data_IF_966021120785
#
_entry.id   IF_966021120785
#
_cell.length_a   1.000
_cell.length_b   1.000
_cell.length_c   1.000
_cell.angle_alpha   90.00
_cell.angle_beta   90.00
_cell.angle_gamma   90.00
#
_symmetry.space_group_name_H-M   'P 1'
#
loop_
_entity.id
_entity.type
_entity.pdbx_description
1 polymer ?
#
# COMPACT_ATOMS: atom_id res chain seq x y z
N UNK A 1 -0.18 3.32 27.32
CA UNK A 1 0.46 3.45 26.12
C UNK A 1 1.98 3.34 26.31
N UNK A 2 2.67 2.51 25.72
CA UNK A 2 3.94 2.37 25.80
C UNK A 2 4.81 3.37 24.73
N UNK A 3 6.30 3.54 24.87
CA UNK A 3 6.79 4.81 24.02
C UNK A 3 6.79 4.30 22.62
N UNK A 4 6.99 2.74 22.48
CA UNK A 4 6.67 2.17 20.92
C UNK A 4 5.66 2.01 20.74
N UNK A 5 4.51 1.79 21.01
CA UNK A 5 3.38 2.10 20.54
C UNK A 5 2.86 3.25 20.34
N UNK A 6 3.30 4.59 21.43
CA UNK A 6 2.96 6.15 20.69
C UNK A 6 4.14 6.33 19.46
N UNK A 7 4.96 5.71 19.24
CA UNK A 7 6.02 5.91 18.25
C UNK A 7 4.91 5.70 16.76
N UNK A 8 4.72 4.41 16.71
CA UNK A 8 4.18 3.54 15.79
C UNK A 8 2.29 4.22 15.03
N UNK A 9 1.83 4.59 16.43
CA UNK A 9 0.38 5.39 16.17
C UNK A 9 1.04 6.78 15.58
N UNK A 10 1.57 7.23 16.21
CA UNK A 10 2.33 8.84 15.44
C UNK A 10 2.72 8.38 13.99
N UNK A 11 3.67 8.12 13.82
CA UNK A 11 3.64 7.15 12.20
C UNK A 11 2.64 7.01 11.23
N UNK A 12 1.48 6.61 12.13
CA UNK A 12 0.19 5.71 11.15
C UNK A 12 -0.21 7.12 11.00
N UNK A 13 -0.21 7.94 12.09
CA UNK A 13 -1.30 9.37 11.49
C UNK A 13 -0.58 10.27 10.71
N UNK A 14 0.60 10.38 10.88
CA UNK A 14 1.61 11.03 9.42
C UNK A 14 1.54 10.24 8.87
N UNK A 15 1.81 9.47 8.00
CA UNK A 15 1.37 8.59 6.96
C UNK A 15 -0.27 8.77 5.74
N UNK A 16 -1.07 8.59 6.97
CA UNK A 16 -2.71 9.07 6.79
C UNK A 16 -2.37 10.60 6.34
N UNK A 17 -1.71 11.36 6.68
CA UNK A 17 -2.10 12.77 6.71
C UNK A 17 -1.36 12.92 5.36
N UNK A 18 -0.28 12.16 4.83
CA UNK A 18 0.35 12.19 3.82
C UNK A 18 -0.19 11.59 2.72
N UNK A 19 -0.91 10.53 2.85
CA UNK A 19 -1.52 9.84 1.69
C UNK A 19 -2.71 11.32 0.99
N UNK A 20 -2.93 12.14 2.19
CA UNK A 20 -3.90 13.19 1.72
C UNK A 20 -3.20 14.18 0.55
N UNK A 21 -1.85 15.05 1.26
CA UNK A 21 -1.44 15.44 0.59
C UNK A 21 -0.72 15.30 -0.70
N UNK A 22 -0.18 14.10 -0.75
CA UNK A 22 0.22 13.32 -2.35
C UNK A 22 -0.75 13.23 -2.88
N UNK A 23 -1.78 13.62 -2.89
CA UNK A 23 -3.45 13.47 -3.48
C UNK A 23 -3.73 11.96 -3.96
N UNK A 24 -3.22 10.77 -3.19
CA UNK A 24 -3.60 9.57 -3.23
C UNK A 24 -5.00 8.77 -2.26
N UNK A 25 -5.32 10.10 -1.63
CA UNK A 25 -6.67 9.48 -1.01
C UNK A 25 -7.10 10.81 -0.31
N UNK A 26 -8.25 11.30 -0.28
CA UNK A 26 -9.33 12.19 -0.22
C UNK A 26 -10.36 11.55 0.94
N UNK A 27 -10.03 12.85 1.98
CA UNK A 27 -10.62 12.68 3.34
C UNK A 27 -10.48 11.48 4.16
N UNK A 28 -11.46 10.50 4.00
CA UNK A 28 -11.47 9.23 5.22
C UNK A 28 -11.67 8.13 4.45
N UNK A 29 -11.23 8.18 2.95
CA UNK A 29 -11.47 7.10 2.36
C UNK A 29 -10.97 5.54 2.47
N UNK A 30 -9.12 5.86 3.12
CA UNK A 30 -8.14 5.20 2.98
C UNK A 30 -8.31 5.04 4.16
N UNK A 31 -7.08 3.70 4.78
CA UNK A 31 -6.83 3.25 5.85
C UNK A 31 -5.45 2.78 5.83
N UNK A 32 -4.83 2.84 7.24
CA UNK A 32 -3.22 2.05 7.35
C UNK A 32 -3.30 1.22 8.47
N UNK A 33 -3.27 0.21 8.47
CA UNK A 33 -2.39 -0.76 9.64
C UNK A 33 -0.94 -0.85 9.89
N UNK A 34 -0.82 -1.26 11.03
CA UNK A 34 0.50 -1.48 11.14
C UNK A 34 0.58 -3.19 11.99
N UNK A 35 1.42 -4.31 12.17
CA UNK A 35 1.60 -5.28 12.89
C UNK A 35 2.02 -4.48 14.29
N UNK A 36 1.35 -5.24 15.86
CA UNK A 36 1.78 -4.98 16.83
C UNK A 36 1.41 -5.73 17.92
N UNK A 37 2.11 -6.04 18.76
CA UNK A 37 2.07 -6.70 19.82
C UNK A 37 1.45 -8.11 19.06
N UNK A 38 0.52 -8.81 19.93
CA UNK A 38 -0.37 -9.94 19.70
C UNK A 38 -1.70 -9.66 18.64
N UNK A 39 -1.40 -8.50 17.94
CA UNK A 39 -2.38 -7.82 16.80
C UNK A 39 -1.79 -6.71 15.89
N UNK A 40 -2.65 -5.89 15.72
CA UNK A 40 -2.15 -4.44 14.36
C UNK A 40 -2.99 -3.40 15.19
N UNK A 41 -2.00 -2.12 14.92
CA UNK A 41 -2.99 -0.68 15.28
C UNK A 41 -3.40 -0.34 13.50
N UNK A 42 -4.71 0.03 13.95
CA UNK A 42 -5.45 0.74 12.69
C UNK A 42 -5.96 2.12 13.07
N UNK A 43 -5.81 2.88 11.52
CA UNK A 43 -6.74 4.05 11.70
C UNK A 43 -8.42 3.89 11.74
N UNK A 44 -8.83 4.49 12.56
CA UNK A 44 -10.29 4.55 12.99
C UNK A 44 -11.01 5.10 11.77
N UNK A 45 -12.14 4.41 11.80
CA UNK A 45 -13.66 4.76 10.83
C UNK A 45 -14.09 6.16 10.94
N UNK A 46 -14.00 7.20 9.81
CA UNK A 46 -15.08 8.24 10.10
C UNK A 46 -14.54 9.60 10.94
N UNK A 47 -12.99 9.40 11.11
CA UNK A 47 -12.16 10.46 11.75
C UNK A 47 -11.33 11.32 10.79
N UNK A 48 -11.96 12.74 10.30
CA UNK A 48 -11.11 13.05 9.62
C UNK A 48 -9.07 13.15 9.67
N UNK A 49 -8.09 12.93 8.94
CA UNK A 49 -6.76 12.46 9.37
C UNK A 49 -6.11 13.92 9.77
N UNK A 50 -6.39 14.86 9.90
CA UNK A 50 -5.55 16.23 10.39
C UNK A 50 -6.05 16.16 11.87
N UNK A 51 -7.93 15.71 12.43
CA UNK A 51 -7.84 15.48 13.75
C UNK A 51 -7.40 14.50 14.69
N UNK A 52 -6.80 13.05 13.92
CA UNK A 52 -6.08 12.37 14.30
C UNK A 52 -5.48 12.49 15.50
N UNK A 53 -5.13 11.82 16.10
CA UNK A 53 -4.79 11.93 17.78
C UNK A 53 -4.28 10.22 17.99
N UNK A 54 -3.20 10.14 18.47
CA UNK A 54 -2.63 8.77 18.89
C UNK A 54 -3.62 7.80 19.81
N UNK A 55 -4.67 8.48 20.62
CA UNK A 55 -5.62 7.71 21.29
C UNK A 55 -6.73 6.90 20.09
N UNK A 56 -6.78 7.90 19.06
CA UNK A 56 -7.64 7.86 17.99
C UNK A 56 -7.39 6.25 16.77
N UNK A 57 -5.94 5.73 17.46
CA UNK A 57 -5.73 4.77 16.33
C UNK A 57 -6.26 3.42 17.41
N UNK A 58 -6.64 2.49 17.01
CA UNK A 58 -7.49 1.44 17.38
C UNK A 58 -6.44 0.80 17.67
N UNK A 59 -5.99 -0.31 18.30
CA UNK A 59 -5.96 -1.61 18.69
C UNK A 59 -6.41 -2.31 18.86
N UNK A 60 -6.30 -3.79 17.68
CA UNK A 60 -6.97 -5.17 17.43
C UNK A 60 -6.29 -5.84 17.61
N UNK A 61 -6.75 -6.87 18.40
CA UNK A 61 -6.38 -8.65 18.56
C UNK A 61 -6.43 -9.04 17.00
N UNK A 62 -5.79 -10.43 17.04
CA UNK A 62 -5.82 -11.08 15.83
C UNK A 62 -7.37 -11.54 15.74
N UNK A 63 -8.04 -11.81 16.72
CA UNK A 63 -9.48 -12.54 16.92
C UNK A 63 -10.76 -11.48 16.58
N UNK A 64 -9.97 -10.07 15.98
CA UNK A 64 -11.11 -9.01 15.82
C UNK A 64 -11.11 -8.76 17.37
N UNK A 65 -11.18 -8.82 18.17
CA UNK A 65 -11.30 -7.69 19.79
C UNK A 65 -10.65 -6.56 19.18
N UNK A 66 -11.54 -5.48 20.05
CA UNK A 66 -10.89 -4.45 20.75
C UNK A 66 -11.44 -3.09 21.69
N UNK A 67 -10.92 -2.94 22.04
CA UNK A 67 -11.50 -1.58 23.05
C UNK A 67 -11.33 -0.38 23.07
N UNK A 68 -12.10 0.33 23.78
CA UNK A 68 -12.04 1.86 23.37
C UNK A 68 -13.10 2.01 22.78
N UNK A 69 -13.62 3.55 22.69
CA UNK A 69 -14.83 4.36 22.36
C UNK A 69 -14.53 4.49 20.67
N UNK A 70 -13.24 4.70 20.23
CA UNK A 70 -13.21 4.67 18.55
C UNK A 70 -13.16 3.26 18.05
N UNK A 71 -13.87 3.18 16.99
CA UNK A 71 -14.22 2.12 15.71
C UNK A 71 -13.30 1.97 14.91
N UNK A 72 -12.70 1.10 14.73
CA UNK A 72 -11.66 0.47 13.93
C UNK A 72 -12.54 1.13 12.58
N UNK A 73 -10.86 1.14 11.23
CA UNK A 73 -12.17 1.01 10.15
C UNK A 73 -12.63 -0.13 9.62
N UNK A 74 -13.68 0.24 8.67
CA UNK A 74 -14.50 -0.56 8.47
C UNK A 74 -13.87 -1.90 7.46
N UNK A 75 -12.76 -1.52 7.54
CA UNK A 75 -12.06 -2.53 6.30
C UNK A 75 -10.97 -3.24 7.13
N UNK A 76 -10.93 -3.52 8.58
CA UNK A 76 -9.85 -3.98 9.00
C UNK A 76 -10.28 -5.49 8.36
N UNK A 77 -10.54 -6.07 8.27
CA UNK A 77 -11.03 -7.66 7.75
C UNK A 77 -9.58 -7.91 6.78
N UNK A 78 -9.51 -6.94 5.84
CA UNK A 78 -8.49 -7.29 4.81
C UNK A 78 -6.89 -6.95 5.43
N UNK A 79 -6.88 -6.43 6.37
CA UNK A 79 -5.82 -5.73 6.94
C UNK A 79 -5.30 -7.00 8.22
N UNK A 80 -6.02 -6.98 8.85
CA UNK A 80 -5.74 -8.55 9.61
C UNK A 80 -5.31 -9.92 8.84
N UNK A 81 -6.18 -10.00 7.41
CA UNK A 81 -5.89 -11.59 7.06
C UNK A 81 -4.59 -11.35 6.20
N UNK A 82 -3.89 -10.13 5.31
CA UNK A 82 -2.59 -9.66 5.05
C UNK A 82 -2.05 -9.97 6.19
N UNK A 83 -1.66 -9.16 7.30
CA UNK A 83 -0.67 -9.03 8.12
C UNK A 83 -0.71 -10.28 8.58
N UNK A 84 -1.74 -11.21 9.25
CA UNK A 84 -1.37 -12.92 9.39
C UNK A 84 -0.43 -14.00 8.50
N UNK A 85 -1.39 -13.89 7.06
CA UNK A 85 -0.59 -14.52 6.12
C UNK A 85 0.26 -14.04 5.74
N UNK A 86 0.64 -13.04 5.53
CA UNK A 86 2.09 -12.18 5.21
C UNK A 86 2.98 -12.08 6.06
N UNK A 87 3.96 -12.68 7.12
CA UNK A 87 4.36 -12.37 7.60
C UNK A 87 5.68 -11.56 7.17
N UNK A 88 6.07 -11.44 5.52
CA UNK A 88 7.18 -10.34 5.16
C UNK A 88 6.25 -8.63 5.18
N UNK A 89 5.04 -8.79 5.19
CA UNK A 89 4.74 -7.54 5.60
C UNK A 89 4.49 -7.36 6.83
N UNK A 90 4.58 -5.92 7.14
CA UNK A 90 4.37 -5.58 8.54
C UNK A 90 3.63 -3.99 8.78
N UNK A 91 3.19 -3.74 7.51
CA UNK A 91 2.30 -2.20 7.64
C UNK A 91 1.26 -2.51 6.10
N UNK A 92 0.31 -1.72 6.03
CA UNK A 92 -0.71 -2.27 4.74
C UNK A 92 -1.55 -0.88 4.71
N UNK A 93 -1.20 0.09 3.51
CA UNK A 93 -1.92 1.35 3.37
C UNK A 93 -2.78 0.92 2.24
N UNK A 94 -4.18 0.87 2.29
CA UNK A 94 -5.54 0.96 1.79
C UNK A 94 -5.75 2.78 1.41
N UNK A 95 -5.96 2.79 0.02
CA UNK A 95 -6.26 4.51 -0.80
C UNK A 95 -7.20 4.00 -1.90
N UNK A 96 -7.76 5.04 -2.46
CA UNK A 96 -8.78 5.67 -3.35
C UNK A 96 -7.95 6.62 -4.24
N UNK A 97 -6.93 6.38 -4.88
CA UNK A 97 -5.67 6.89 -5.73
C UNK A 97 -6.41 7.19 -6.89
N UNK A 98 -6.72 8.23 -7.66
CA UNK A 98 -7.59 8.40 -8.89
C UNK A 98 -7.83 7.77 -10.24
N UNK A 99 -6.16 7.19 -10.23
CA UNK A 99 -5.64 6.48 -11.58
C UNK A 99 -6.22 5.22 -10.90
N UNK A 100 -5.62 4.49 -10.03
CA UNK A 100 -5.70 3.60 -9.88
C UNK A 100 -7.04 2.61 -9.71
N UNK A 101 -7.60 4.12 -8.83
CA UNK A 101 -9.26 3.59 -8.90
C UNK A 101 -9.84 3.64 -10.33
N UNK A 102 -9.31 4.22 -11.21
CA UNK A 102 -10.09 4.35 -12.71
C UNK A 102 -10.00 2.99 -13.46
N UNK A 103 -8.52 2.20 -13.30
CA UNK A 103 -8.33 1.40 -14.06
C UNK A 103 -9.34 0.34 -13.15
N UNK A 104 -8.94 -0.21 -12.01
CA UNK A 104 -10.29 -0.66 -11.19
C UNK A 104 -11.47 -0.69 -10.90
N UNK A 105 -12.21 0.16 -11.91
CA UNK A 105 -13.36 0.39 -12.29
C UNK A 105 -13.73 -0.10 -13.73
N UNK A 106 -12.41 -0.39 -14.54
CA UNK A 106 -12.27 -1.35 -15.76
C UNK A 106 -12.28 -2.66 -15.58
N UNK A 107 -12.16 -3.15 -13.86
CA UNK A 107 -11.51 -4.47 -13.87
C UNK A 107 -9.94 -4.53 -14.54
N UNK A 108 -9.21 -3.60 -14.73
CA UNK A 108 -8.04 -3.92 -15.55
C UNK A 108 -6.99 -4.02 -14.35
N UNK A 109 -6.11 -5.40 -14.30
CA UNK A 109 -4.73 -5.30 -13.97
C UNK A 109 -3.88 -4.10 -14.66
N UNK A 110 -2.90 -3.60 -13.74
CA UNK A 110 -1.35 -3.04 -14.35
C UNK A 110 -0.52 -4.07 -15.09
N UNK A 111 -0.23 -3.75 -16.59
CA UNK A 111 0.59 -4.63 -16.76
C UNK A 111 2.21 -3.75 -16.44
N UNK A 112 3.48 -4.68 -17.16
CA UNK A 112 4.73 -4.41 -17.14
C UNK A 112 5.07 -3.29 -17.83
N UNK A 113 3.69 -2.01 -18.12
CA UNK A 113 4.63 -0.71 -18.81
C UNK A 113 6.18 0.09 -18.43
N UNK A 114 6.15 -0.22 -17.65
CA UNK A 114 7.44 0.09 -16.59
C UNK A 114 8.07 -0.61 -15.82
N UNK A 115 9.65 -0.50 -15.73
CA UNK A 115 10.00 -1.18 -14.93
C UNK A 115 9.69 -1.28 -13.26
N UNK A 116 9.36 -0.10 -12.78
CA UNK A 116 9.17 0.32 -11.54
C UNK A 116 7.93 -0.83 -10.85
N UNK A 117 6.97 -1.54 -12.01
CA UNK A 117 5.87 -2.75 -11.67
C UNK A 117 6.85 -3.34 -10.71
N UNK A 118 7.96 -4.02 -10.83
CA UNK A 118 8.48 -4.61 -10.21
C UNK A 118 8.59 -4.71 -8.68
N UNK A 119 8.34 -3.22 -7.95
CA UNK A 119 8.17 -2.77 -6.86
C UNK A 119 7.31 -3.86 -6.21
N UNK A 120 6.30 -4.02 -7.01
CA UNK A 120 5.17 -4.83 -6.89
C UNK A 120 5.25 -6.34 -6.28
N UNK A 121 6.39 -6.31 -6.23
CA UNK A 121 6.81 -7.56 -6.27
C UNK A 121 6.85 -8.82 -7.54
N UNK A 122 6.23 -8.67 -8.51
CA UNK A 122 6.30 -9.01 -9.84
C UNK A 122 6.03 -7.98 -11.61
N UNK A 123 5.61 -8.98 -12.39
CA UNK A 123 4.98 -8.18 -13.62
C UNK A 123 3.74 -7.60 -13.69
N UNK A 124 2.97 -7.63 -12.55
CA UNK A 124 1.82 -7.13 -12.82
C UNK A 124 0.97 -6.29 -11.55
N UNK A 125 0.30 -5.74 -11.42
CA UNK A 125 -0.61 -5.41 -10.55
C UNK A 125 -2.32 -5.61 -10.77
N UNK A 126 -2.46 -7.05 -10.35
CA UNK A 126 -3.78 -7.68 -10.31
C UNK A 126 -4.71 -6.56 -9.72
N UNK A 127 -6.68 -6.60 -10.54
CA UNK A 127 -7.44 -6.40 -9.83
C UNK A 127 -8.15 -7.28 -9.03
N UNK A 128 -8.37 -7.10 -8.16
CA UNK A 128 -9.34 -8.26 -6.96
C UNK A 128 -10.71 -8.14 -7.74
N UNK A 129 -11.33 -9.43 -7.91
CA UNK A 129 -12.67 -9.17 -8.20
C UNK A 129 -13.50 -8.43 -7.15
N UNK A 130 -15.09 -7.72 -7.70
CA UNK A 130 -15.87 -6.88 -6.62
C UNK A 130 -16.24 -7.57 -5.78
N UNK A 131 -16.40 -7.20 -4.64
CA UNK A 131 -16.98 -7.50 -3.58
C UNK A 131 -17.35 -6.64 -2.54
N UNK A 132 -18.34 -6.58 -1.74
CA UNK A 132 -18.52 -5.73 -0.82
C UNK A 132 -17.72 -5.20 0.15
N UNK A 133 -17.51 -3.78 0.47
CA UNK A 133 -16.69 -3.85 1.09
C UNK A 133 -17.01 -3.80 2.75
N UNK A 134 -15.80 -4.24 3.48
CA UNK A 134 -15.78 -4.54 4.75
C UNK A 134 -16.25 -6.61 4.52
N UNK A 135 -16.35 -7.11 3.80
CA UNK A 135 -16.62 -8.34 4.18
C UNK A 135 -15.38 -9.06 4.30
N UNK A 136 -16.28 -10.39 4.56
CA UNK A 136 -14.68 -11.65 4.16
C UNK A 136 -14.46 -12.30 2.91
N UNK A 137 -15.39 -11.77 1.85
CA UNK A 137 -14.72 -12.02 0.58
C UNK A 137 -14.09 -11.38 -0.18
N UNK A 138 -14.48 -10.13 0.17
CA UNK A 138 -13.59 -8.91 -0.31
C UNK A 138 -11.90 -9.09 0.39
N UNK A 139 -11.82 -9.78 1.88
CA UNK A 139 -10.48 -10.15 2.35
C UNK A 139 -9.85 -11.40 1.48
N UNK A 140 -10.54 -12.27 0.83
CA UNK A 140 -10.19 -13.78 1.01
C UNK A 140 -10.03 -12.95 -1.03
N UNK A 141 -10.85 -12.66 -1.66
CA UNK A 141 -10.38 -11.53 -2.71
C UNK A 141 -8.79 -11.37 -2.87
N UNK A 142 -8.48 -10.19 -1.74
CA UNK A 142 -7.51 -9.92 -1.71
C UNK A 142 -6.36 -10.61 -1.72
N UNK A 143 -6.34 -11.30 -0.71
CA UNK A 143 -5.23 -12.29 -0.73
C UNK A 143 -4.73 -13.03 -1.77
N UNK A 144 -5.93 -13.77 -2.75
CA UNK A 144 -5.16 -14.02 -3.60
C UNK A 144 -4.64 -12.87 -4.91
N UNK A 145 -5.37 -11.80 -5.07
CA UNK A 145 -4.95 -11.30 -5.66
C UNK A 145 -3.24 -10.64 -5.68
N UNK A 146 -2.44 -10.73 -4.13
CA UNK A 146 -1.69 -10.30 -3.65
C UNK A 146 -0.74 -11.83 -3.51
N UNK A 147 -1.02 -13.02 -3.88
CA UNK A 147 -0.45 -13.84 -3.78
C UNK A 147 0.86 -13.84 -5.06
N UNK A 148 2.21 -13.49 -4.56
CA UNK A 148 3.66 -13.49 -5.35
C UNK A 148 3.62 -11.93 -5.17
N UNK A 149 2.69 -10.97 -4.88
CA UNK A 149 2.75 -9.93 -5.11
C UNK A 149 2.88 -8.30 -3.62
N UNK A 150 2.98 -7.39 -3.81
CA UNK A 150 2.72 -6.18 -2.36
C UNK A 150 1.25 -5.63 -2.82
N UNK A 151 1.19 -5.06 -3.86
CA UNK A 151 -0.14 -4.51 -4.19
C UNK A 151 -0.96 -4.81 -5.21
N UNK A 152 -1.95 -4.45 -4.78
CA UNK A 152 -3.90 -5.36 -5.99
C UNK A 152 -4.36 -3.59 -5.93
N UNK A 153 -5.24 -4.38 -6.98
CA UNK A 153 -6.62 -3.45 -7.36
C UNK A 153 -7.57 -4.07 -6.60
N UNK A 154 -8.93 -3.01 -6.48
CA UNK A 154 -10.14 -3.62 -5.90
C UNK A 154 -11.32 -3.05 -6.84
N UNK A 155 -11.85 -4.02 -7.65
CA UNK A 155 -12.88 -3.59 -8.46
C UNK A 155 -13.54 -2.65 -8.00
N UNK A 156 -13.96 -1.44 -8.77
CA UNK A 156 -14.81 -0.51 -8.21
C UNK A 156 -14.43 0.39 -7.53
N UNK A 157 -13.44 0.04 -6.32
CA UNK A 157 -13.31 0.27 -5.18
C UNK A 157 -11.60 1.17 -4.91
N UNK A 158 -10.64 0.84 -4.87
CA UNK A 158 -9.66 1.46 -4.91
C UNK A 158 -8.01 0.28 -4.73
N UNK A 159 -6.76 0.30 -3.77
CA UNK A 159 -5.72 0.12 -4.01
C UNK A 159 -5.65 -0.44 -2.76
N UNK A 160 -4.72 -1.27 -2.52
CA UNK A 160 -3.97 -2.22 -1.42
C UNK A 160 -2.40 -1.91 -1.71
N UNK A 161 -1.59 -2.02 -0.53
CA UNK A 161 -0.57 -1.94 -0.72
C UNK A 161 0.15 -2.67 0.64
N UNK A 162 1.49 -3.35 0.63
CA UNK A 162 1.78 -4.13 1.52
C UNK A 162 3.37 -4.40 1.82
N UNK A 163 3.75 -4.01 3.02
CA UNK A 163 5.44 -4.26 3.13
C UNK A 163 5.85 -4.11 4.12
N UNK A 164 7.34 -4.05 4.52
CA UNK A 164 7.81 -4.19 5.60
C UNK A 164 7.89 -3.29 6.47
N UNK A 165 7.32 -1.77 6.40
CA UNK A 165 7.25 -0.66 7.22
C UNK A 165 6.18 0.57 6.31
N UNK A 166 5.46 1.12 7.41
CA UNK A 166 4.36 2.22 6.93
C UNK A 166 4.51 2.97 5.45
N UNK A 167 6.15 3.37 5.92
CA UNK A 167 6.71 4.18 5.10
C UNK A 167 7.08 4.06 3.67
N UNK A 168 7.51 2.00 3.01
CA UNK A 168 7.38 1.63 2.55
C UNK A 168 6.22 1.24 1.79
N UNK A 169 5.33 1.27 2.47
CA UNK A 169 3.45 0.55 1.98
C UNK A 169 3.53 2.13 1.08
N UNK A 170 3.35 2.86 2.21
CA UNK A 170 3.21 4.21 1.30
C UNK A 170 3.80 4.59 0.04
N UNK A 171 4.86 4.57 0.33
CA UNK A 171 5.66 4.73 -1.00
C UNK A 171 5.39 4.04 -2.60
N UNK A 172 5.05 2.66 -1.94
CA UNK A 172 4.46 1.60 -2.87
C UNK A 172 3.64 2.28 -3.52
N UNK A 173 2.12 2.47 -2.72
CA UNK A 173 0.85 3.33 -3.18
C UNK A 173 1.05 4.36 -3.99
N UNK A 174 1.79 5.33 -3.52
CA UNK A 174 2.17 6.49 -4.83
C UNK A 174 3.07 5.67 -6.22
N UNK A 175 3.81 4.48 -6.02
CA UNK A 175 4.35 4.14 -7.33
C UNK A 175 3.38 3.47 -8.34
N UNK A 176 2.06 2.91 -7.44
CA UNK A 176 1.21 2.46 -8.20
C UNK A 176 0.07 3.49 -8.89
N UNK A 177 -0.15 4.26 -7.80
CA UNK A 177 -0.65 5.29 -8.77
C UNK A 177 0.04 5.93 -9.80
N UNK A 178 1.00 6.33 -9.54
CA UNK A 178 2.36 6.41 -10.73
C UNK A 178 1.95 5.65 -12.02
N UNK A 179 2.02 4.62 -11.67
CA UNK A 179 1.90 3.15 -12.68
C UNK A 179 0.30 3.43 -13.33
N UNK A 180 -0.14 3.54 -12.57
CA UNK A 180 -1.68 3.34 -13.68
C UNK A 180 -2.02 4.75 -13.74
N UNK A 181 -1.25 6.04 -13.65
CA UNK A 181 -1.07 7.15 -14.36
C UNK A 181 -1.22 7.10 -15.50
N UNK A 182 0.38 6.75 -16.20
CA UNK A 182 1.03 6.08 -17.16
C UNK A 182 0.34 5.45 -18.20
N UNK A 183 0.00 4.07 -17.13
CA UNK A 183 -0.55 3.21 -18.15
C UNK A 183 -1.94 3.55 -18.65
N UNK A 184 -2.94 4.74 -18.01
CA UNK A 184 -4.47 5.52 -18.41
C UNK A 184 -4.15 6.36 -19.49
N UNK A 185 -2.82 7.19 -19.58
CA UNK A 185 -2.38 8.05 -20.33
C UNK A 185 -1.84 7.33 -21.68
N UNK A 186 -1.63 6.42 -21.67
CA UNK A 186 -1.13 5.48 -22.98
C UNK A 186 -2.33 4.98 -23.65
N UNK A 187 -3.49 4.60 -23.10
CA UNK A 187 -4.77 4.08 -23.59
C UNK A 187 -5.15 4.68 -24.44
N UNK A 188 -5.58 5.84 -24.52
CA UNK A 188 -5.85 6.58 -25.42
C UNK A 188 -4.88 6.89 -26.75
N UNK A 189 -3.64 6.35 -27.13
CA UNK A 189 -2.63 6.67 -27.98
C UNK A 189 -2.33 5.12 -28.42
N UNK A 190 -3.03 4.17 -28.16
CA UNK A 190 -2.94 2.79 -28.13
C UNK A 190 -2.53 1.74 -26.89
N UNK A 191 -2.32 0.36 -27.34
CA UNK A 191 -2.02 -0.55 -26.10
C UNK A 191 -0.45 -0.66 -25.93
N UNK A 192 0.08 -0.03 -24.85
CA UNK A 192 1.58 0.21 -24.88
C UNK A 192 2.11 -1.06 -24.89
N UNK A 193 3.43 -1.50 -25.03
CA UNK A 193 4.62 -2.53 -25.28
C UNK A 193 4.46 -2.67 -23.63
N UNK A 194 4.81 -4.20 -23.50
CA UNK A 194 4.97 -4.46 -21.66
C UNK A 194 6.69 -4.93 -22.04
N UNK A 195 6.35 -5.00 -21.23
CA UNK A 195 8.47 -5.67 -20.47
C UNK A 195 7.90 -7.43 -20.38
N UNK A 196 9.62 -8.15 -20.71
CA UNK A 196 8.94 -9.38 -20.36
C UNK A 196 9.79 -10.24 -19.22
N UNK A 197 8.87 -11.06 -18.85
CA UNK A 197 9.08 -11.36 -17.02
C UNK A 197 10.71 -11.15 -17.33
N UNK A 198 11.29 -12.46 -18.31
CA UNK A 198 13.02 -11.62 -17.85
C UNK A 198 13.49 -10.53 -17.49
N UNK A 199 12.75 -9.40 -18.11
CA UNK A 199 13.25 -7.99 -18.07
C UNK A 199 12.81 -7.53 -17.02
N UNK A 200 11.67 -8.21 -16.00
CA UNK A 200 11.33 -7.67 -14.91
C UNK A 200 12.01 -8.84 -13.84
N UNK A 201 12.42 -9.65 -13.66
CA UNK A 201 12.92 -10.33 -13.37
C UNK A 201 14.40 -9.96 -13.07
N UNK A 202 15.11 -9.33 -13.77
CA UNK A 202 16.65 -8.71 -14.19
C UNK A 202 16.44 -7.49 -13.16
N UNK A 203 15.02 -6.54 -13.55
CA UNK A 203 15.25 -5.20 -12.39
C UNK A 203 14.82 -6.01 -10.71
N UNK A 204 13.92 -7.07 -10.53
CA UNK A 204 13.94 -7.06 -8.92
C UNK A 204 15.34 -7.86 -8.51
N UNK A 205 16.31 -8.27 -9.36
CA UNK A 205 17.70 -8.48 -9.06
C UNK A 205 18.68 -6.97 -8.14
N UNK A 206 18.03 -6.44 -9.57
CA UNK A 206 18.81 -4.88 -9.14
C UNK A 206 18.04 -4.20 -7.52
N UNK A 207 17.19 -4.21 -7.83
CA UNK A 207 16.17 -3.52 -6.41
C UNK A 207 16.68 -4.03 -5.12
N UNK A 208 17.10 -5.37 -4.98
CA UNK A 208 17.77 -5.88 -3.77
C UNK A 208 19.36 -4.92 -3.46
N UNK A 209 20.10 -4.55 -4.72
CA UNK A 209 21.28 -3.62 -4.08
C UNK A 209 21.19 -2.22 -4.23
N UNK A 210 19.71 -1.71 -5.31
CA UNK A 210 19.50 -0.14 -5.50
C UNK A 210 19.29 0.48 -4.19
N UNK A 211 19.97 1.53 -4.21
CA UNK A 211 19.21 2.71 -2.91
C UNK A 211 19.69 2.98 -1.69
N UNK A 212 21.16 1.51 -1.61
CA UNK A 212 21.85 1.76 -0.22
C UNK A 212 22.91 2.63 -0.97
N UNK A 213 23.20 3.63 0.14
CA UNK A 213 24.02 4.69 0.49
C UNK A 213 25.33 3.90 1.25
N UNK A 214 25.85 3.23 0.61
CA UNK A 214 27.05 3.33 1.70
C UNK A 214 27.83 4.03 1.96
N UNK A 215 27.84 4.35 3.31
CA UNK A 215 28.53 5.68 4.52
C UNK A 215 29.66 5.49 4.18
N UNK A 216 30.58 5.09 3.11
CA UNK A 216 32.39 4.92 2.98
C UNK A 216 32.54 6.37 1.98
N UNK A 217 32.80 7.65 2.75
CA UNK A 217 33.73 8.30 2.09
C UNK A 217 33.92 8.92 1.10
N UNK A 218 32.40 9.98 0.92
CA UNK A 218 32.31 11.38 -0.07
C UNK A 218 33.74 12.12 0.31
N UNK A 219 34.99 11.73 0.17
CA UNK A 219 35.97 12.30 -0.55
C UNK A 219 36.35 11.79 -1.85
N UNK A 220 35.65 12.44 -3.11
CA UNK A 220 35.65 12.18 -4.26
C UNK A 220 34.90 12.01 -5.04
N UNK A 221 34.37 13.61 -5.69
CA UNK A 221 33.49 13.65 -6.86
C UNK A 221 33.15 15.09 -6.84
N UNK A 222 33.77 16.04 -6.68
CA UNK A 222 33.82 17.14 -7.10
C UNK A 222 34.85 17.93 -7.69
N UNK A 223 35.09 17.28 -8.79
CA UNK A 223 35.95 17.99 -9.79
C UNK A 223 35.47 17.06 -11.18
N UNK A 224 34.90 17.66 -12.22
CA UNK A 224 35.13 17.54 -13.37
C UNK A 224 33.75 18.73 -14.60
N UNK A 225 34.23 19.47 -14.64
CA UNK A 225 33.70 20.42 -15.98
C UNK A 225 32.45 20.35 -15.96
#
# INVERSE_FOLDING_TARGET
>A
MTSKELALRTELIEACRSMNSLGINKGTSGNISVRYGDGFLISPTGISYDKLTPEHVVAMGWDATYTGDVMPSSEWRFHRDILQTRPDMNAVVHTHSTHATALSILGRDIPAIHYLIASAGGSDIRCAPYEIFGSQELANSVLLALEGRRACLLAHHGVITGHVSIARALSLAVTVEELAHQYVMCLPLGEPSIMSESQVADVLVKFKNYGQQVESGHAGLRQAS
#
